data_IF_462322485361
#
_entry.id   IF_462322485361
#
_cell.length_a   1.000
_cell.length_b   1.000
_cell.length_c   1.000
_cell.angle_alpha   90.00
_cell.angle_beta   90.00
_cell.angle_gamma   90.00
#
_symmetry.space_group_name_H-M   'P 1'
#
loop_
_entity.id
_entity.type
_entity.pdbx_description
1 polymer ?
#
# COMPACT_ATOMS: atom_id res chain seq x y z
N UNK A 1 58.00 12.64 33.85
CA UNK A 1 57.15 13.42 33.84
C UNK A 1 56.85 12.86 32.50
N UNK A 2 55.12 13.08 32.06
CA UNK A 2 54.26 13.15 30.90
C UNK A 2 53.60 12.50 30.26
N UNK A 3 52.80 11.70 30.87
CA UNK A 3 51.39 10.98 30.52
C UNK A 3 51.00 11.68 29.55
N UNK A 4 50.68 10.63 28.35
CA UNK A 4 49.41 10.40 27.07
C UNK A 4 49.15 9.52 26.77
N UNK A 5 48.11 9.10 28.14
CA UNK A 5 46.32 8.74 27.85
C UNK A 5 46.50 7.41 26.44
N UNK A 6 46.12 6.52 27.33
CA UNK A 6 45.09 5.40 26.28
C UNK A 6 43.73 6.13 26.12
N UNK A 7 44.17 6.68 24.76
CA UNK A 7 42.23 6.96 24.43
C UNK A 7 41.98 5.62 24.28
N UNK A 8 41.29 4.76 25.15
CA UNK A 8 40.57 3.69 25.09
C UNK A 8 39.38 4.70 24.24
N UNK A 9 39.40 4.45 23.24
CA UNK A 9 38.24 4.49 22.84
C UNK A 9 37.23 3.62 23.10
N UNK A 10 36.22 4.55 24.54
CA UNK A 10 34.73 3.66 25.20
C UNK A 10 33.92 3.80 24.23
N UNK A 11 34.23 2.78 23.43
CA UNK A 11 33.26 2.35 22.07
C UNK A 11 31.84 1.94 23.11
N UNK A 12 30.91 2.90 23.42
CA UNK A 12 29.74 2.68 24.86
C UNK A 12 29.42 1.29 23.64
N UNK A 13 29.78 0.23 24.41
CA UNK A 13 28.67 -1.05 24.75
C UNK A 13 27.30 0.12 25.10
N UNK A 14 27.04 0.37 23.93
CA UNK A 14 25.31 0.32 23.87
C UNK A 14 24.75 -0.95 24.13
N UNK A 15 24.46 -0.76 25.59
CA UNK A 15 24.12 -2.44 25.62
C UNK A 15 22.97 -2.90 25.00
N UNK A 16 22.99 -4.79 24.55
CA UNK A 16 22.46 -5.27 23.54
C UNK A 16 20.78 -4.97 23.36
N UNK A 17 20.55 -4.46 24.92
CA UNK A 17 19.44 -3.67 24.90
C UNK A 17 18.80 -2.71 24.62
N UNK A 18 19.94 -1.62 24.21
CA UNK A 18 20.00 -0.03 24.06
C UNK A 18 20.24 -0.20 22.33
N UNK A 19 20.52 -1.47 22.13
CA UNK A 19 20.94 -1.64 20.22
C UNK A 19 19.83 -1.93 19.95
N UNK A 20 18.50 -3.45 20.09
CA UNK A 20 17.74 -3.80 19.74
C UNK A 20 16.52 -2.70 20.17
N UNK A 21 16.27 -1.65 21.03
CA UNK A 21 15.83 -0.78 21.07
C UNK A 21 15.77 0.31 20.31
N UNK A 22 16.90 1.06 19.75
CA UNK A 22 16.87 1.30 18.15
C UNK A 22 16.21 0.63 16.95
N UNK A 23 16.75 -0.15 16.57
CA UNK A 23 16.59 -1.21 15.85
C UNK A 23 14.89 -1.15 15.61
N UNK A 24 14.29 -1.39 16.85
CA UNK A 24 12.81 -1.48 16.46
C UNK A 24 11.95 -0.35 16.65
N UNK A 25 12.90 0.99 16.98
CA UNK A 25 12.42 2.32 16.59
C UNK A 25 12.31 2.34 15.33
N UNK A 26 13.80 1.84 14.42
CA UNK A 26 14.03 2.20 13.15
C UNK A 26 12.82 1.17 12.13
N UNK A 27 12.53 -0.22 12.22
CA UNK A 27 11.67 -1.04 12.42
C UNK A 27 10.48 -0.28 12.04
N UNK A 28 9.93 0.23 13.31
CA UNK A 28 8.43 0.80 13.13
C UNK A 28 8.47 2.04 12.29
N UNK A 29 9.67 3.37 11.88
CA UNK A 29 9.42 4.20 11.17
C UNK A 29 9.48 3.39 9.65
N UNK A 30 10.46 2.09 9.34
CA UNK A 30 10.29 1.52 8.26
C UNK A 30 8.77 0.95 7.82
N UNK A 31 8.26 0.29 8.76
CA UNK A 31 6.62 0.16 8.70
C UNK A 31 5.39 1.52 8.30
N UNK A 32 5.87 2.16 8.75
CA UNK A 32 5.20 3.21 8.50
C UNK A 32 5.03 4.24 7.34
N UNK A 33 6.49 4.37 6.85
CA UNK A 33 6.74 4.56 5.09
C UNK A 33 6.37 3.84 4.24
N UNK A 34 6.47 2.39 4.58
CA UNK A 34 6.26 1.25 3.84
C UNK A 34 4.56 1.88 3.25
N UNK A 35 4.00 1.13 4.71
CA UNK A 35 2.76 1.18 4.76
C UNK A 35 1.87 2.20 3.79
N UNK A 36 2.53 3.32 4.30
CA UNK A 36 2.54 5.07 3.19
C UNK A 36 2.72 4.86 2.08
N UNK A 37 3.53 4.40 1.52
CA UNK A 37 3.74 4.20 0.51
C UNK A 37 2.84 3.23 -0.34
N UNK A 38 2.91 2.26 0.07
CA UNK A 38 2.05 1.20 -0.43
C UNK A 38 0.22 1.44 -0.59
N UNK A 39 0.09 2.40 -0.09
CA UNK A 39 -1.78 3.08 0.84
C UNK A 39 -1.43 3.96 -0.41
N UNK A 40 -0.84 4.62 -0.65
CA UNK A 40 -0.72 5.61 -1.80
C UNK A 40 -0.50 5.28 -3.21
N UNK A 41 0.20 4.14 -3.64
CA UNK A 41 -0.26 3.43 -4.15
C UNK A 41 -1.01 3.20 -5.20
N UNK A 42 -1.78 2.41 -4.02
CA UNK A 42 -3.18 2.02 -4.04
C UNK A 42 -4.40 2.93 -4.58
N UNK A 43 -4.22 3.73 -3.42
CA UNK A 43 -5.02 5.12 -4.06
C UNK A 43 -4.85 5.77 -4.86
N UNK A 44 -3.86 5.57 -5.92
CA UNK A 44 -3.84 6.27 -7.21
C UNK A 44 -4.21 5.36 -8.03
N UNK A 45 -3.99 4.26 -8.33
CA UNK A 45 -4.87 3.28 -8.86
C UNK A 45 -6.27 2.99 -8.83
N UNK A 46 -6.77 3.63 -7.56
CA UNK A 46 -8.27 3.71 -7.62
C UNK A 46 -8.49 4.78 -8.14
N UNK A 47 -7.88 5.92 -8.41
CA UNK A 47 -8.37 7.53 -8.98
C UNK A 47 -8.28 7.02 -10.23
N UNK A 48 -7.13 6.62 -10.46
CA UNK A 48 -7.04 6.49 -12.09
C UNK A 48 -8.12 5.54 -12.36
N UNK A 49 -8.68 4.07 -11.93
CA UNK A 49 -9.70 3.69 -12.31
C UNK A 49 -10.80 4.19 -12.37
N UNK A 50 -10.94 4.98 -11.40
CA UNK A 50 -12.57 6.13 -10.88
C UNK A 50 -12.62 7.27 -12.43
N UNK A 51 -11.26 7.49 -12.93
CA UNK A 51 -10.99 8.60 -13.91
C UNK A 51 -11.67 7.97 -15.37
N UNK A 52 -11.12 6.53 -15.34
CA UNK A 52 -10.94 5.84 -16.43
C UNK A 52 -12.69 5.62 -16.84
N UNK A 53 -13.55 5.40 -16.19
CA UNK A 53 -14.92 5.65 -15.96
C UNK A 53 -15.83 6.73 -16.41
N UNK A 54 -14.63 7.78 -16.80
CA UNK A 54 -15.40 9.13 -17.82
C UNK A 54 -15.59 8.73 -18.83
N UNK A 55 -14.40 7.58 -19.63
CA UNK A 55 -14.98 6.96 -20.83
C UNK A 55 -16.20 6.70 -21.21
N UNK A 56 -16.97 5.99 -19.98
CA UNK A 56 -17.93 5.41 -20.76
C UNK A 56 -19.48 6.22 -19.80
N UNK A 57 -19.15 7.21 -20.17
CA UNK A 57 -19.95 8.37 -20.35
C UNK A 57 -20.06 9.09 -21.57
N UNK A 58 -21.54 9.38 -21.93
CA UNK A 58 -22.71 8.41 -21.82
C UNK A 58 -23.01 7.66 -21.84
N UNK A 59 -23.66 6.36 -21.25
CA UNK A 59 -23.57 5.04 -20.69
C UNK A 59 -24.85 4.57 -22.12
N UNK A 60 -25.30 5.92 -22.98
CA UNK A 60 -26.02 5.22 -24.08
C UNK A 60 -25.09 5.63 -25.28
N UNK A 61 -24.02 5.85 -25.31
CA UNK A 61 -23.11 5.07 -26.30
C UNK A 61 -22.47 3.96 -26.34
N UNK A 62 -22.37 3.82 -24.93
CA UNK A 62 -21.62 1.98 -24.84
C UNK A 62 -22.36 0.82 -25.77
N UNK A 63 -21.35 -0.31 -25.95
CA UNK A 63 -21.77 -1.15 -25.89
C UNK A 63 -22.57 -2.18 -24.84
N UNK A 64 -23.15 -3.50 -25.17
CA UNK A 64 -23.89 -3.96 -24.46
C UNK A 64 -22.61 -4.65 -23.76
N UNK A 65 -21.38 -5.10 -24.25
CA UNK A 65 -20.71 -5.77 -23.40
C UNK A 65 -19.47 -5.13 -22.58
N UNK A 66 -19.18 -3.31 -23.13
CA UNK A 66 -18.84 -3.04 -21.58
C UNK A 66 -19.67 -2.75 -20.86
N UNK A 67 -21.05 -2.52 -20.81
CA UNK A 67 -21.74 -2.20 -19.84
C UNK A 67 -22.05 -3.61 -18.91
N UNK A 68 -22.04 -4.25 -19.59
CA UNK A 68 -21.58 -5.87 -18.54
C UNK A 68 -20.56 -6.01 -17.83
N UNK A 69 -19.28 -5.64 -18.84
CA UNK A 69 -18.24 -5.34 -17.59
C UNK A 69 -17.57 -4.48 -16.55
N UNK A 70 -18.81 -3.42 -17.01
CA UNK A 70 -19.08 -2.48 -15.90
C UNK A 70 -19.57 -2.93 -14.88
N UNK A 71 -20.84 -3.38 -15.58
CA UNK A 71 -21.89 -3.87 -14.16
C UNK A 71 -21.10 -5.33 -13.22
N UNK A 72 -20.17 -6.30 -13.82
CA UNK A 72 -19.56 -7.45 -13.10
C UNK A 72 -18.43 -7.15 -12.56
N UNK A 73 -17.82 -5.62 -12.82
CA UNK A 73 -16.62 -4.64 -11.97
C UNK A 73 -17.91 -4.17 -10.68
N UNK A 74 -18.76 -3.58 -11.07
CA UNK A 74 -19.51 -3.11 -9.93
C UNK A 74 -20.38 -4.23 -8.73
N UNK A 75 -20.24 -5.30 -9.19
CA UNK A 75 -20.86 -6.68 -8.35
C UNK A 75 -19.80 -6.84 -7.32
N UNK A 76 -18.30 -7.15 -8.15
CA UNK A 76 -17.38 -7.42 -7.41
C UNK A 76 -17.25 -6.76 -6.54
N UNK A 77 -17.14 -5.51 -6.90
CA UNK A 77 -16.48 -4.55 -5.71
C UNK A 77 -17.84 -4.45 -4.74
N UNK A 78 -18.89 -4.50 -4.56
CA UNK A 78 -20.21 -4.88 -3.46
C UNK A 78 -20.07 -5.72 -2.90
N UNK A 79 -19.40 -6.96 -3.38
CA UNK A 79 -19.21 -8.82 -2.58
C UNK A 79 -17.93 -8.34 -1.89
N UNK A 80 -17.24 -7.11 -2.08
CA UNK A 80 -15.71 -7.13 -1.08
C UNK A 80 -16.09 -7.53 0.46
N UNK A 81 -16.02 -8.45 1.24
CA UNK A 81 -15.68 -8.38 2.72
C UNK A 81 -14.23 -8.21 3.10
N UNK A 82 -14.46 -6.75 3.41
CA UNK A 82 -12.67 -6.43 4.10
C UNK A 82 -13.14 -6.12 6.00
N UNK A 83 -12.07 -6.63 7.01
CA UNK A 83 -12.11 -6.45 8.44
C UNK A 83 -10.85 -5.90 8.77
N UNK A 84 -10.83 -3.85 8.52
CA UNK A 84 -10.11 -3.28 8.70
C UNK A 84 -9.68 -3.01 9.91
N UNK A 85 -10.56 -3.33 11.35
CA UNK A 85 -10.66 -3.87 12.63
C UNK A 85 -9.19 -4.65 12.81
N UNK A 86 -8.95 -5.67 12.34
CA UNK A 86 -7.96 -6.49 12.46
C UNK A 86 -6.60 -6.49 12.13
N UNK A 87 -6.05 -5.45 11.06
CA UNK A 87 -5.16 -5.39 10.50
C UNK A 87 -5.11 -6.55 9.74
N UNK A 88 -5.41 -6.98 8.80
CA UNK A 88 -5.19 -8.33 8.45
C UNK A 88 -4.19 -8.35 7.09
N UNK A 89 -3.28 -8.74 6.88
CA UNK A 89 -2.41 -8.48 5.65
C UNK A 89 -3.60 -9.29 4.35
N UNK A 90 -4.16 -10.44 4.58
CA UNK A 90 -5.09 -11.08 3.70
C UNK A 90 -6.36 -9.68 3.46
N UNK A 91 -6.49 -8.85 3.60
CA UNK A 91 -7.27 -7.61 3.50
C UNK A 91 -6.75 -7.22 2.36
N UNK A 92 -5.54 -6.28 3.13
CA UNK A 92 -4.67 -5.71 2.18
C UNK A 92 -4.51 -5.96 0.84
N UNK A 93 -4.30 -7.97 1.04
CA UNK A 93 -3.96 -8.43 -0.60
C UNK A 93 -5.18 -8.57 -1.50
N UNK A 94 -6.36 -8.59 -0.96
CA UNK A 94 -7.62 -8.50 -1.63
C UNK A 94 -7.62 -7.22 -1.82
N UNK A 95 -7.40 -6.49 -1.31
CA UNK A 95 -7.86 -4.62 -1.63
C UNK A 95 -7.25 -4.54 -3.05
N UNK A 96 -5.34 -4.89 -3.21
CA UNK A 96 -4.73 -5.01 -4.33
C UNK A 96 -5.07 -6.15 -5.59
N UNK A 97 -5.54 -7.21 -4.96
CA UNK A 97 -5.90 -7.83 -6.13
C UNK A 97 -7.25 -7.03 -6.84
N UNK A 98 -8.02 -6.62 -6.18
CA UNK A 98 -9.24 -5.85 -6.32
C UNK A 98 -8.87 -4.78 -7.70
N UNK A 99 -7.80 -4.09 -7.37
CA UNK A 99 -7.75 -3.20 -7.57
C UNK A 99 -6.90 -3.26 -9.26
N UNK A 100 -6.09 -4.44 -9.10
CA UNK A 100 -5.52 -5.25 -10.24
C UNK A 100 -6.52 -5.95 -11.23
N UNK A 101 -7.39 -6.11 -11.06
CA UNK A 101 -9.14 -7.00 -11.74
C UNK A 101 -9.75 -5.42 -12.11
N UNK A 102 -9.48 -4.20 -11.38
CA UNK A 102 -9.89 -2.77 -12.20
C UNK A 102 -9.06 -2.34 -13.99
N UNK A 103 -7.78 -2.83 -13.16
CA UNK A 103 -6.89 -2.52 -14.54
C UNK A 103 -7.10 -2.22 -16.20
N UNK A 104 -7.87 -3.39 -16.52
CA UNK A 104 -8.71 -2.83 -17.80
C UNK A 104 -9.69 -2.16 -18.04
N UNK A 105 -10.14 -0.99 -16.90
CA UNK A 105 -10.68 -0.06 -17.13
C UNK A 105 -9.99 0.98 -17.19
N UNK A 106 -8.26 1.58 -17.24
CA UNK A 106 -7.52 1.85 -17.11
C UNK A 106 -6.85 1.52 -18.61
N UNK A 107 -6.01 0.57 -18.74
CA UNK A 107 -5.53 -0.11 -19.90
C UNK A 107 -5.98 -0.14 -21.18
N UNK A 108 -7.47 0.23 -21.75
CA UNK A 108 -7.48 0.09 -22.75
C UNK A 108 -7.38 1.32 -24.29
N UNK A 109 -6.34 0.58 -24.30
CA UNK A 109 -5.87 0.03 -25.83
C UNK A 109 -6.30 -1.18 -26.51
#
# INVERSE_FOLDING_TARGET
MKKKKEREEKKHETSPVRHLQLELQKLRRELRTTARVYTQRLEHELVAATDALARYAPAEKLTREQLHRVRDFAIMMRQRRLRPDKGRRKDLRRIDSLISDLRPLIDNE
#
